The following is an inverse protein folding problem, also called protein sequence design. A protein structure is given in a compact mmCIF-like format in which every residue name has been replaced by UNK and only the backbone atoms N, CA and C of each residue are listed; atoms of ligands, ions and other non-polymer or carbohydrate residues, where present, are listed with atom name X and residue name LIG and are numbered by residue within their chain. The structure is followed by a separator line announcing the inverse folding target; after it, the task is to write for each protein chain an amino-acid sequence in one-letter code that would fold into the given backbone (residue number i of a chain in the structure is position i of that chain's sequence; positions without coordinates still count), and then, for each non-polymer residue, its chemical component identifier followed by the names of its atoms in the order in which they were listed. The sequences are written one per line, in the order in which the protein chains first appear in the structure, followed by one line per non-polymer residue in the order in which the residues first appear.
data_IF_626530847193
#
_entry.id   IF_626530847193
#
_cell.length_a   1.000
_cell.length_b   1.000
_cell.length_c   1.000
_cell.angle_alpha   90.00
_cell.angle_beta   90.00
_cell.angle_gamma   90.00
#
_symmetry.space_group_name_H-M   'P 1'
#
loop_
_entity.id
_entity.type
_entity.pdbx_description
1 polymer ?
#
# COMPACT_ATOMS: atom_id res chain seq x y z
N UNK A 1 -25.04 -28.21 -45.70
CA UNK A 1 -23.82 -28.23 -45.18
C UNK A 1 -23.09 -26.79 -45.21
N UNK A 2 -23.83 -26.16 -44.54
CA UNK A 2 -23.27 -24.09 -43.90
C UNK A 2 -23.77 -24.34 -42.67
N UNK A 3 -22.88 -24.80 -41.78
CA UNK A 3 -23.17 -24.82 -40.60
C UNK A 3 -22.03 -25.08 -39.19
N UNK A 4 -20.45 -25.42 -39.92
CA UNK A 4 -19.19 -24.97 -39.11
C UNK A 4 -18.47 -24.18 -39.42
N UNK A 5 -18.76 -22.83 -40.22
CA UNK A 5 -17.97 -22.22 -39.99
C UNK A 5 -18.13 -20.95 -39.21
N UNK A 6 -19.21 -20.88 -38.53
CA UNK A 6 -19.34 -19.61 -37.47
C UNK A 6 -18.94 -20.26 -35.82
N UNK A 7 -19.29 -21.72 -35.73
CA UNK A 7 -18.80 -21.83 -34.46
C UNK A 7 -17.55 -22.03 -34.24
N UNK A 8 -16.40 -22.09 -35.24
CA UNK A 8 -14.78 -21.71 -35.09
C UNK A 8 -14.35 -20.25 -34.96
N UNK A 9 -15.31 -19.18 -35.39
CA UNK A 9 -14.63 -17.74 -34.63
C UNK A 9 -15.30 -17.33 -34.02
N UNK A 10 -15.87 -18.03 -32.98
CA UNK A 10 -16.63 -17.82 -31.58
C UNK A 10 -15.28 -18.17 -30.51
N UNK A 11 -14.34 -19.32 -30.33
CA UNK A 11 -13.50 -19.44 -29.90
C UNK A 11 -12.15 -19.33 -29.73
N UNK A 12 -11.83 -18.39 -30.58
CA UNK A 12 -10.61 -17.98 -30.79
C UNK A 12 -10.70 -16.19 -30.42
N UNK A 13 -11.86 -15.88 -29.69
CA UNK A 13 -11.74 -14.61 -29.38
C UNK A 13 -11.84 -13.95 -28.51
N UNK A 14 -11.94 -15.08 -27.01
CA UNK A 14 -11.84 -15.30 -25.61
C UNK A 14 -10.04 -15.89 -24.90
N UNK A 15 -8.57 -15.77 -26.03
CA UNK A 15 -7.71 -16.26 -25.87
C UNK A 15 -6.74 -15.07 -25.37
N UNK A 16 -7.30 -13.96 -25.03
CA UNK A 16 -6.21 -12.71 -25.27
C UNK A 16 -6.94 -11.67 -24.20
N UNK A 17 -8.00 -11.90 -23.25
CA UNK A 17 -8.09 -11.27 -22.12
C UNK A 17 -7.41 -12.07 -21.09
N UNK A 18 -5.76 -11.37 -20.89
CA UNK A 18 -4.89 -11.98 -19.49
C UNK A 18 -5.43 -10.82 -19.12
N UNK A 19 -6.40 -11.47 -17.85
CA UNK A 19 -7.01 -10.03 -17.00
C UNK A 19 -5.54 -10.05 -16.17
N UNK A 20 -5.03 -9.20 -16.44
CA UNK A 20 -4.46 -8.74 -15.27
C UNK A 20 -4.75 -9.01 -13.73
N UNK A 21 -3.78 -9.25 -13.11
CA UNK A 21 -4.10 -9.75 -11.49
C UNK A 21 -4.79 -8.71 -11.16
N UNK A 22 -4.15 -7.38 -10.81
CA UNK A 22 -4.99 -6.30 -10.44
C UNK A 22 -5.28 -4.89 -11.21
N UNK A 23 -5.67 -5.46 -12.28
CA UNK A 23 -6.48 -4.65 -13.11
C UNK A 23 -7.75 -3.73 -12.53
N UNK A 24 -7.87 -4.30 -11.46
CA UNK A 24 -9.39 -3.09 -10.63
C UNK A 24 -8.25 -2.33 -9.65
N UNK A 25 -7.07 -2.56 -9.13
CA UNK A 25 -6.39 -1.78 -8.47
C UNK A 25 -5.64 -0.57 -9.70
N UNK A 26 -5.13 -0.99 -10.66
CA UNK A 26 -4.90 -0.37 -11.31
C UNK A 26 -5.25 0.53 -12.80
N UNK A 27 -6.36 -0.15 -12.34
CA UNK A 27 -7.34 0.65 -13.56
C UNK A 27 -8.18 1.62 -13.05
N UNK A 28 -8.31 2.10 -11.10
CA UNK A 28 -8.70 3.28 -10.68
C UNK A 28 -7.47 4.57 -10.68
N UNK A 29 -6.33 4.28 -11.39
CA UNK A 29 -5.18 5.14 -11.61
C UNK A 29 -5.18 5.55 -12.63
N UNK A 30 -5.98 6.39 -13.06
CA UNK A 30 -6.02 7.39 -14.84
C UNK A 30 -5.54 8.35 -14.19
N UNK A 31 -4.75 9.32 -12.82
CA UNK A 31 -4.07 10.02 -12.78
C UNK A 31 -2.84 10.03 -12.12
N UNK A 32 -2.36 8.80 -12.23
CA UNK A 32 -0.95 8.36 -11.48
C UNK A 32 0.25 9.12 -11.96
N UNK A 33 0.89 9.29 -11.13
CA UNK A 33 2.36 9.34 -11.63
C UNK A 33 2.90 8.04 -11.27
N UNK A 34 3.31 7.47 -12.45
CA UNK A 34 4.60 6.38 -12.09
C UNK A 34 5.64 6.19 -12.69
N UNK A 35 6.63 5.70 -11.91
CA UNK A 35 7.90 5.41 -12.49
C UNK A 35 8.23 3.98 -12.37
N UNK A 36 9.04 4.10 -13.47
CA UNK A 36 9.24 2.66 -13.77
C UNK A 36 10.56 2.06 -13.17
N UNK A 37 10.52 0.55 -12.87
CA UNK A 37 11.43 -0.07 -11.80
C UNK A 37 12.32 -0.92 -13.24
N UNK A 38 13.60 -0.93 -12.94
CA UNK A 38 14.29 -1.94 -13.47
C UNK A 38 14.66 -2.87 -12.83
N UNK A 39 15.35 -4.07 -13.87
CA UNK A 39 15.61 -5.61 -13.40
C UNK A 39 16.35 -5.38 -12.00
N UNK A 40 17.26 -4.59 -11.88
CA UNK A 40 18.34 -4.54 -10.56
C UNK A 40 17.60 -4.30 -9.41
N UNK A 41 16.52 -3.80 -9.54
CA UNK A 41 15.36 -3.28 -8.05
C UNK A 41 14.67 -4.63 -7.94
N UNK A 42 14.05 -5.06 -8.99
CA UNK A 42 13.76 -6.57 -9.43
C UNK A 42 14.60 -7.69 -8.08
N UNK A 43 15.62 -7.58 -8.89
CA UNK A 43 16.48 -8.62 -8.14
C UNK A 43 16.86 -8.71 -6.65
N UNK A 44 17.24 -7.16 -6.24
CA UNK A 44 17.31 -6.76 -5.08
C UNK A 44 16.38 -7.14 -4.04
N UNK A 45 15.25 -7.39 -4.36
CA UNK A 45 13.93 -7.80 -3.16
C UNK A 45 13.31 -9.35 -4.14
N UNK A 46 13.66 -9.89 -4.62
CA UNK A 46 13.38 -11.35 -5.54
C UNK A 46 13.09 -12.33 -4.25
N UNK A 47 13.89 -12.35 -2.87
CA UNK A 47 14.15 -13.04 -1.90
C UNK A 47 13.37 -12.13 -0.28
N UNK A 48 13.23 -10.93 -0.84
CA UNK A 48 12.42 -10.49 0.37
C UNK A 48 11.15 -10.35 0.47
N UNK A 49 10.19 -10.38 -0.71
CA UNK A 49 9.24 -10.27 -0.40
C UNK A 49 8.46 -11.06 -1.45
N UNK A 50 7.23 -11.36 -1.67
CA UNK A 50 6.44 -12.66 -2.32
C UNK A 50 6.32 -12.38 -4.03
N UNK A 51 6.05 -13.39 -4.63
CA UNK A 51 5.83 -13.30 -6.31
C UNK A 51 5.38 -12.31 -6.69
N UNK A 52 3.71 -12.20 -5.49
CA UNK A 52 2.66 -11.14 -6.05
C UNK A 52 3.54 -9.85 -6.03
N UNK A 53 3.74 -9.19 -5.09
CA UNK A 53 4.70 -8.07 -5.05
C UNK A 53 5.67 -7.91 -5.82
N UNK A 54 6.22 -8.87 -6.40
CA UNK A 54 7.23 -9.03 -7.56
C UNK A 54 6.25 -8.39 -8.67
N UNK A 55 5.23 -8.94 -9.01
CA UNK A 55 4.24 -9.03 -10.00
C UNK A 55 3.68 -7.52 -10.04
N UNK A 56 3.19 -7.05 -8.64
CA UNK A 56 3.08 -5.98 -8.88
C UNK A 56 3.91 -4.62 -9.11
N UNK A 57 4.75 -4.58 -8.60
CA UNK A 57 5.92 -3.65 -9.32
C UNK A 57 6.11 -3.78 -10.75
N UNK A 58 6.40 -4.98 -10.90
CA UNK A 58 6.40 -4.94 -12.09
C UNK A 58 5.25 -4.66 -13.37
N UNK A 59 4.59 -4.75 -13.04
CA UNK A 59 2.59 -3.80 -13.63
C UNK A 59 2.53 -2.71 -13.53
N UNK A 60 2.90 -2.38 -12.11
CA UNK A 60 2.31 -1.18 -11.80
C UNK A 60 3.66 0.02 -11.63
N UNK A 61 5.25 -0.70 -11.27
CA UNK A 61 6.30 0.52 -11.16
C UNK A 61 5.41 1.25 -9.54
N UNK A 62 6.34 2.30 -9.26
CA UNK A 62 6.22 3.28 -8.17
C UNK A 62 5.29 3.96 -8.72
N UNK A 63 4.44 4.75 -7.46
CA UNK A 63 3.52 5.88 -7.53
C UNK A 63 2.04 6.05 -7.15
N UNK A 64 1.16 6.75 -7.13
CA UNK A 64 -0.27 6.63 -6.63
C UNK A 64 -0.99 6.31 -7.45
N UNK A 65 -1.84 5.46 -6.82
CA UNK A 65 -3.14 4.84 -7.13
C UNK A 65 -4.55 4.62 -6.29
N UNK A 66 -5.61 4.10 -7.15
CA UNK A 66 -6.61 4.43 -6.64
C UNK A 66 -7.26 6.02 -5.73
N UNK A 67 -6.67 6.82 -6.62
CA UNK A 67 -6.79 7.82 -7.00
C UNK A 67 -6.40 8.71 -5.79
N UNK A 68 -5.27 8.19 -5.97
CA UNK A 68 -4.04 8.90 -4.93
C UNK A 68 -4.27 8.20 -3.00
N UNK A 69 -4.94 7.50 -2.92
CA UNK A 69 -5.82 7.16 -1.87
C UNK A 69 -4.34 5.94 -1.35
N UNK A 70 -3.93 5.06 -2.00
CA UNK A 70 -2.48 4.09 -1.93
C UNK A 70 -1.65 4.62 -2.85
N UNK A 71 -0.28 4.44 -2.22
CA UNK A 71 0.99 4.53 -2.93
C UNK A 71 1.90 3.06 -2.85
N UNK A 72 2.59 2.82 -4.40
CA UNK A 72 3.30 1.66 -4.37
C UNK A 72 4.89 2.34 -3.87
N UNK A 73 5.52 2.22 -2.78
CA UNK A 73 6.59 2.89 -2.79
C UNK A 73 8.19 2.39 -2.83
N UNK A 74 9.03 2.73 -3.03
CA UNK A 74 10.35 2.25 -2.70
C UNK A 74 10.64 1.80 -1.47
N UNK A 75 10.78 0.90 -1.43
CA UNK A 75 11.26 0.05 0.57
C UNK A 75 12.72 0.93 0.13
N UNK A 76 13.55 1.46 0.47
CA UNK A 76 14.65 1.61 0.57
C UNK A 76 14.75 3.13 0.94
N UNK A 77 13.90 3.71 1.00
CA UNK A 77 13.16 4.82 1.74
C UNK A 77 12.39 4.44 3.00
N UNK A 78 11.92 3.53 3.25
CA UNK A 78 10.95 3.89 4.32
C UNK A 78 11.41 2.19 5.15
N UNK A 79 12.93 1.36 4.61
CA UNK A 79 12.98 -0.08 5.29
C UNK A 79 13.46 0.82 6.71
N UNK A 80 14.84 1.47 7.16
CA UNK A 80 15.26 1.92 8.70
C UNK A 80 13.90 2.18 9.20
N UNK A 81 13.32 3.19 8.67
CA UNK A 81 12.01 3.60 9.43
C UNK A 81 11.38 2.61 10.06
N UNK A 82 10.80 1.44 9.05
CA UNK A 82 10.34 0.21 9.79
C UNK A 82 10.92 -0.83 10.46
N UNK A 83 12.21 -0.87 10.51
CA UNK A 83 13.34 -1.55 10.79
C UNK A 83 12.96 -0.94 12.75
N UNK A 84 13.66 0.38 12.50
CA UNK A 84 13.53 0.93 14.20
C UNK A 84 11.84 0.85 15.07
N UNK A 85 10.73 0.74 14.02
CA UNK A 85 9.81 0.78 14.82
C UNK A 85 8.73 -0.64 14.85
N UNK A 86 8.81 -1.19 13.86
CA UNK A 86 8.37 -2.50 14.11
C UNK A 86 8.79 -3.56 14.53
N UNK A 87 7.95 -4.33 15.99
CA UNK A 87 8.49 -5.26 16.34
C UNK A 87 9.01 -6.70 15.82
N UNK A 88 9.72 -6.57 15.09
CA UNK A 88 10.91 -7.46 14.21
C UNK A 88 11.21 -8.63 15.66
N UNK A 89 10.80 -10.11 15.44
CA UNK A 89 11.79 -10.98 16.03
C UNK A 89 12.95 -11.14 15.25
N UNK A 90 14.02 -11.57 15.80
CA UNK A 90 15.28 -11.78 15.10
C UNK A 90 15.53 -12.72 13.60
N UNK A 91 14.76 -13.50 13.37
CA UNK A 91 14.63 -14.27 12.09
C UNK A 91 13.39 -13.94 11.94
N UNK A 92 13.05 -12.72 11.49
CA UNK A 92 11.84 -12.38 10.56
C UNK A 92 13.12 -10.85 9.74
N UNK A 93 12.65 -10.95 8.70
CA UNK A 93 12.75 -9.79 7.82
C UNK A 93 11.38 -8.86 7.44
N UNK A 94 11.24 -7.44 7.03
CA UNK A 94 10.58 -6.65 6.78
C UNK A 94 10.71 -5.97 5.87
N UNK A 95 9.85 -5.72 4.69
CA UNK A 95 9.59 -5.13 3.40
C UNK A 95 8.78 -4.26 3.14
N UNK A 96 8.96 -2.88 3.62
CA UNK A 96 7.61 -1.93 3.46
C UNK A 96 7.63 -1.56 1.27
N UNK A 97 6.22 -2.08 1.33
CA UNK A 97 5.80 -1.95 -0.54
C UNK A 97 5.13 -0.81 -0.98
N UNK A 98 3.92 -0.52 0.06
CA UNK A 98 3.02 0.68 0.33
C UNK A 98 2.69 0.79 0.99
N UNK A 99 2.17 2.49 1.17
CA UNK A 99 1.63 3.68 1.57
C UNK A 99 0.55 4.18 1.74
N UNK A 100 -0.25 4.22 2.57
CA UNK A 100 -1.28 4.92 2.44
C UNK A 100 -1.50 7.09 2.09
N UNK A 101 -2.39 7.36 1.84
CA UNK A 101 -1.99 9.19 1.51
C UNK A 101 -1.55 9.55 3.06
N UNK A 102 -1.58 9.14 4.02
CA UNK A 102 -1.40 9.48 5.52
C UNK A 102 -0.75 8.80 5.80
N UNK A 103 0.72 8.29 4.81
CA UNK A 103 1.90 7.65 5.26
C UNK A 103 1.68 6.77 5.90
N UNK A 104 0.41 6.16 6.76
CA UNK A 104 0.67 4.33 6.87
C UNK A 104 1.36 3.21 5.48
N UNK A 105 2.19 2.56 6.42
CA UNK A 105 2.77 1.47 5.65
C UNK A 105 2.16 0.05 5.55
N UNK A 106 2.37 -0.34 4.65
CA UNK A 106 2.10 -2.22 4.22
C UNK A 106 3.39 -2.50 3.81
N UNK A 107 3.74 -3.38 4.82
CA UNK A 107 5.11 -4.40 4.89
C UNK A 107 4.79 -5.33 4.61
N UNK A 108 5.90 -6.32 3.74
CA UNK A 108 5.75 -7.82 4.22
C UNK A 108 6.57 -8.19 5.06
N UNK A 109 6.55 -9.31 5.57
CA UNK A 109 7.14 -10.08 6.59
C UNK A 109 7.60 -11.39 6.44
N UNK A 110 8.80 -11.11 5.90
CA UNK A 110 8.88 -13.31 6.10
C UNK A 110 9.50 -13.55 7.18
N UNK A 111 8.48 -14.70 7.76
CA UNK A 111 8.65 -15.19 8.80
C UNK A 111 8.67 -16.82 8.77
N UNK A 112 9.85 -17.37 8.87
CA UNK A 112 10.42 -18.89 8.92
C UNK A 112 9.66 -19.97 9.65
N UNK A 113 8.81 -19.23 10.94
CA UNK A 113 8.25 -20.37 11.93
C UNK A 113 7.05 -20.34 11.55
N UNK A 114 5.96 -19.19 11.51
CA UNK A 114 4.73 -18.92 11.59
C UNK A 114 3.89 -18.74 9.66
N UNK A 115 4.83 -19.04 9.14
CA UNK A 115 4.59 -18.55 8.09
C UNK A 115 4.71 -16.92 7.62
N UNK A 116 4.84 -16.38 6.20
CA UNK A 116 4.90 -14.86 5.60
C UNK A 116 3.92 -14.22 6.12
N UNK A 117 3.51 -13.35 6.30
CA UNK A 117 2.20 -12.27 6.08
C UNK A 117 2.89 -10.93 5.48
N UNK A 118 1.48 -9.92 5.67
CA UNK A 118 1.62 -8.54 5.18
C UNK A 118 1.13 -7.91 6.95
N UNK A 119 2.06 -7.08 6.85
CA UNK A 119 1.79 -5.75 8.59
C UNK A 119 1.14 -4.67 7.80
N UNK A 120 -0.14 -4.09 8.24
CA UNK A 120 -0.38 -2.50 8.22
C UNK A 120 0.26 -1.72 9.42
N UNK A 121 1.28 -1.17 9.60
CA UNK A 121 1.56 0.28 10.36
C UNK A 121 0.66 1.15 10.55
N UNK A 122 0.05 1.49 11.36
CA UNK A 122 -1.20 2.64 11.28
C UNK A 122 0.01 3.73 11.82
N UNK A 123 0.17 4.71 11.47
CA UNK A 123 1.78 5.61 11.84
C UNK A 123 0.78 7.15 12.64
N UNK A 124 -0.14 7.02 12.22
CA UNK A 124 -1.28 8.24 12.85
C UNK A 124 -1.70 7.90 14.46
N UNK A 125 -1.65 6.29 14.53
CA UNK A 125 -2.18 5.72 15.75
C UNK A 125 -1.14 5.28 16.43
N UNK A 126 -0.14 5.02 16.16
CA UNK A 126 0.67 3.87 16.94
C UNK A 126 0.52 2.46 16.66
N UNK A 127 0.06 1.94 16.10
CA UNK A 127 -0.58 0.95 16.23
C UNK A 127 -0.24 -0.04 14.87
N UNK A 128 0.03 -1.37 15.11
CA UNK A 128 0.13 -2.59 13.70
C UNK A 128 -0.85 -3.02 13.97
N UNK A 129 -1.38 -4.15 12.58
CA UNK A 129 -2.10 -5.44 12.57
C UNK A 129 -1.87 -5.98 11.56
N UNK A 130 -1.44 -7.51 11.34
CA UNK A 130 -1.30 -8.58 10.67
C UNK A 130 -2.73 -8.58 9.93
N UNK A 131 -2.70 -8.14 8.58
CA UNK A 131 -3.81 -8.89 7.65
C UNK A 131 -4.07 -9.72 7.20
N UNK A 132 -3.04 -10.27 6.01
CA UNK A 132 -2.98 -11.53 5.41
C UNK A 132 -1.81 -11.91 5.03
N UNK A 133 -1.79 -13.48 4.96
CA UNK A 133 -0.19 -14.08 4.46
C UNK A 133 -0.71 -14.05 2.54
N UNK A 134 -1.74 -13.29 1.77
CA UNK A 134 -2.04 -13.63 0.76
C UNK A 134 -2.22 -12.19 0.01
N UNK A 135 -1.20 -11.47 -0.40
CA UNK A 135 -1.23 -10.36 -1.38
C UNK A 135 -2.08 -9.85 -2.36
N UNK A 136 -2.71 -11.23 -3.02
CA UNK A 136 -3.87 -10.80 -4.03
C UNK A 136 -5.33 -10.51 -3.21
N UNK A 137 -5.71 -11.06 -2.25
CA UNK A 137 -7.03 -10.74 -1.38
C UNK A 137 -6.31 -9.26 -0.81
N UNK A 138 -5.25 -8.80 -0.40
CA UNK A 138 -5.45 -7.46 -0.18
C UNK A 138 -5.53 -6.65 -1.60
N UNK A 139 -5.07 -6.84 -2.26
CA UNK A 139 -5.25 -5.65 -3.44
C UNK A 139 -6.17 -6.08 -4.24
N UNK A 140 -6.92 -6.97 -4.32
CA UNK A 140 -7.83 -7.14 -5.43
C UNK A 140 -9.20 -7.29 -4.17
N UNK A 141 -9.42 -7.44 -3.46
CA UNK A 141 -10.81 -7.27 -1.76
C UNK A 141 -10.44 -6.51 -0.99
N UNK A 142 -9.53 -6.63 -0.03
CA UNK A 142 -9.53 -5.47 1.22
C UNK A 142 -9.55 -4.31 0.82
N UNK A 143 -8.61 -4.11 0.10
CA UNK A 143 -8.50 -2.42 -0.38
C UNK A 143 -9.59 -1.58 -1.29
N UNK A 144 -10.58 -2.48 -1.54
CA UNK A 144 -11.67 -2.23 -2.20
C UNK A 144 -13.11 -2.27 -0.96
N UNK A 145 -12.67 -3.04 0.08
CA UNK A 145 -13.60 -3.23 0.76
C UNK A 145 -13.96 -1.59 1.76
N UNK A 146 -15.18 -1.22 1.73
CA UNK A 146 -15.58 0.16 2.19
C UNK A 146 -15.16 0.06 4.52
N UNK A 147 -15.97 -1.13 4.43
CA UNK A 147 -15.40 -1.74 5.83
C UNK A 147 -14.02 -1.47 6.45
N UNK A 148 -13.26 -1.96 5.27
CA UNK A 148 -11.44 -2.46 5.18
C UNK A 148 -11.14 -0.71 5.67
N UNK A 149 -11.72 0.31 4.33
CA UNK A 149 -11.12 1.23 5.11
C UNK A 149 -11.67 1.80 5.33
N UNK A 150 -12.32 2.14 6.56
CA UNK A 150 -12.74 2.31 7.59
C UNK A 150 -12.55 2.03 9.03
N UNK A 151 -12.93 1.23 9.45
CA UNK A 151 -12.33 0.13 10.19
C UNK A 151 -10.91 -0.53 10.68
N UNK A 152 -10.57 -0.61 9.68
CA UNK A 152 -8.90 -1.21 9.14
C UNK A 152 -7.80 0.08 9.02
N UNK A 153 -8.22 0.91 8.05
CA UNK A 153 -7.25 1.90 7.81
C UNK A 153 -7.96 3.33 7.73
N UNK A 154 -8.79 3.84 9.01
CA UNK A 154 -9.62 5.01 9.19
C UNK A 154 -9.39 5.69 7.78
N UNK A 155 -9.64 5.30 6.40
CA UNK A 155 -9.28 6.02 5.39
C UNK A 155 -11.05 6.81 4.75
N UNK A 156 -11.90 6.48 5.20
CA UNK A 156 -13.46 6.82 5.16
C UNK A 156 -13.32 8.01 4.95
N UNK A 157 -12.49 9.17 5.12
CA UNK A 157 -13.20 10.49 5.07
C UNK A 157 -11.92 10.91 3.98
N UNK A 158 -11.28 10.03 3.21
CA UNK A 158 -10.64 10.40 2.12
C UNK A 158 -10.78 11.38 0.89
N UNK A 159 -11.88 11.33 0.56
CA UNK A 159 -12.51 11.89 -0.64
C UNK A 159 -13.15 13.33 -0.17
N UNK A 160 -13.68 13.78 1.12
CA UNK A 160 -13.90 14.83 1.73
C UNK A 160 -12.34 15.63 2.14
N UNK A 161 -11.41 15.12 2.24
CA UNK A 161 -10.00 15.63 2.68
C UNK A 161 -8.97 15.93 1.65
N UNK A 162 -9.37 15.14 0.03
CA UNK A 162 -9.08 15.64 -0.83
C UNK A 162 -9.61 16.50 -1.54
N UNK A 163 -11.46 16.83 -1.38
CA UNK A 163 -11.77 17.72 -2.22
C UNK A 163 -11.34 19.28 -1.25
N UNK A 164 -11.30 19.40 -0.22
CA UNK A 164 -10.57 20.23 0.45
C UNK A 164 -8.86 20.90 0.61
N UNK A 165 -8.24 19.41 0.54
CA UNK A 165 -6.77 19.63 0.50
C UNK A 165 -5.83 19.45 -0.95
N UNK A 166 -6.52 18.31 -1.73
CA UNK A 166 -5.97 18.38 -2.96
C UNK A 166 -5.23 16.56 -2.85
N UNK A 167 -4.35 16.53 -3.67
CA UNK A 167 -3.90 15.29 -3.83
C UNK A 167 -2.68 15.54 -3.24
N UNK A 168 -1.59 14.45 -2.23
CA UNK A 168 -0.17 15.29 -2.43
C UNK A 168 0.37 14.23 -2.67
N UNK A 169 1.52 14.77 -3.34
CA UNK A 169 2.22 14.01 -4.57
C UNK A 169 3.02 12.66 -4.19
N UNK A 170 3.66 11.98 -4.31
CA UNK A 170 4.16 10.61 -4.25
C UNK A 170 5.32 10.77 -3.34
N UNK A 171 6.09 11.68 -2.85
CA UNK A 171 6.69 11.76 -1.80
C UNK A 171 6.00 12.76 -0.22
N UNK A 172 5.02 12.57 -0.72
CA UNK A 172 4.16 13.77 0.44
C UNK A 172 3.05 12.87 1.07
N UNK A 173 2.41 13.12 2.02
CA UNK A 173 1.66 13.02 2.80
C UNK A 173 0.40 13.64 3.65
N UNK A 174 -0.55 13.32 3.77
CA UNK A 174 -1.58 14.27 4.79
C UNK A 174 -0.67 14.17 6.26
N UNK A 175 -0.86 15.11 7.03
CA UNK A 175 -0.06 14.51 8.14
C UNK A 175 -1.15 15.82 9.21
N UNK A 176 -1.36 15.34 10.41
CA UNK A 176 -1.83 16.30 11.35
C UNK A 176 -1.02 16.98 11.73
N UNK A 177 -1.63 18.90 11.92
CA UNK A 177 -0.36 19.51 12.32
C UNK A 177 -1.17 20.48 13.78
N UNK A 178 -0.54 19.83 15.09
CA UNK A 178 0.15 18.73 15.29
C UNK A 178 0.13 17.41 14.92
N UNK A 179 1.42 16.21 14.96
CA UNK A 179 0.84 15.34 14.51
C UNK A 179 -0.03 14.83 16.09
N UNK A 180 -0.87 14.18 15.65
CA UNK A 180 -2.11 13.11 17.19
C UNK A 180 -0.65 12.68 17.80
N UNK A 181 0.20 12.17 17.99
CA UNK A 181 0.90 11.67 18.65
C UNK A 181 1.48 12.24 19.85
N UNK A 182 1.74 13.63 19.85
CA UNK A 182 2.10 14.99 20.04
C UNK A 182 1.00 15.40 20.67
N UNK A 183 0.01 15.17 20.74
CA UNK A 183 -1.45 16.19 20.87
C UNK A 183 -2.18 16.51 20.44
N UNK A 184 -1.87 16.59 18.70
CA UNK A 184 -2.73 17.10 17.90
C UNK A 184 -4.17 16.79 17.77
N UNK A 185 -5.41 17.56 17.18
CA UNK A 185 -6.75 17.12 17.22
C UNK A 185 -6.75 16.90 15.69
N UNK A 186 -7.62 15.83 15.53
CA UNK A 186 -8.13 15.00 14.43
C UNK A 186 -9.31 15.61 13.71
N UNK A 187 -9.19 16.83 13.39
CA UNK A 187 -9.79 17.47 12.44
C UNK A 187 -9.13 17.63 10.99
N UNK A 188 -10.42 17.84 9.80
CA UNK A 188 -9.77 18.08 8.25
C UNK A 188 -8.97 19.75 8.45
N UNK A 189 -9.26 20.28 9.36
CA UNK A 189 -8.06 21.89 9.48
C UNK A 189 -6.69 21.37 9.83
N UNK A 190 -7.08 20.38 11.10
CA UNK A 190 -5.40 20.21 11.03
C UNK A 190 -4.56 19.40 10.06
N UNK A 191 -5.36 19.11 9.20
CA UNK A 191 -4.30 18.22 7.97
C UNK A 191 -3.84 19.43 7.21
N UNK A 192 -2.53 18.77 6.80
CA UNK A 192 -1.64 19.51 6.25
C UNK A 192 -1.00 18.84 4.97
N UNK A 193 -0.44 19.05 4.16
CA UNK A 193 0.52 18.48 2.74
C UNK A 193 1.77 18.42 3.62
N UNK A 194 2.96 17.44 3.50
CA UNK A 194 3.76 17.10 4.13
C UNK A 194 4.74 16.24 3.47
N UNK A 195 5.70 16.66 3.61
CA UNK A 195 6.77 15.56 2.98
C UNK A 195 7.11 14.11 3.85
N UNK A 196 6.46 12.72 3.12
CA UNK A 196 6.04 11.85 4.08
C UNK A 196 7.51 10.90 4.96
N UNK A 197 8.36 10.96 4.16
CA UNK A 197 9.11 10.28 5.31
C UNK A 197 9.52 10.98 6.42
N UNK A 198 10.09 12.64 6.53
CA UNK A 198 9.98 13.49 7.62
C UNK A 198 9.21 13.04 9.12
N UNK A 199 7.91 13.33 7.87
CA UNK A 199 6.52 13.66 8.60
C UNK A 199 6.42 12.30 9.53
N UNK A 200 6.61 10.99 8.88
CA UNK A 200 6.55 9.64 9.41
C UNK A 200 7.80 9.46 10.72
N UNK A 201 8.91 9.30 10.23
CA UNK A 201 9.96 9.81 11.42
C UNK A 201 9.53 10.11 12.45
N UNK A 202 9.62 11.55 12.31
CA UNK A 202 8.68 12.44 14.03
C UNK A 202 7.76 11.90 14.73
N UNK A 203 6.60 11.41 13.97
CA UNK A 203 5.07 10.52 14.28
C UNK A 203 5.54 9.15 15.14
N UNK A 204 6.64 8.65 14.82
CA UNK A 204 7.13 7.23 14.82
C UNK A 204 7.64 7.62 16.43
N UNK A 205 8.44 8.83 16.54
CA UNK A 205 9.29 9.42 17.56
C UNK A 205 8.90 9.27 18.93
N UNK A 206 7.28 10.30 18.54
CA UNK A 206 6.57 10.51 19.49
C UNK A 206 6.26 10.11 19.76
N UNK A 207 5.50 8.53 19.26
CA UNK A 207 4.76 7.36 19.29
C UNK A 207 5.29 6.06 20.63
N UNK A 208 6.73 6.04 20.01
CA UNK A 208 7.65 4.92 20.77
C UNK A 208 7.20 3.29 20.36
N UNK A 209 6.86 2.78 21.14
CA UNK A 209 6.84 1.25 21.16
C UNK A 209 5.30 1.31 19.94
N UNK A 210 5.00 0.57 18.70
CA UNK A 210 4.05 0.56 17.79
C UNK A 210 3.29 -1.21 18.83
N UNK A 211 1.86 -0.59 19.30
CA UNK A 211 0.86 -0.93 19.89
C UNK A 211 0.49 -2.16 19.01
N UNK A 212 0.06 -3.50 18.55
CA UNK A 212 -0.35 -4.58 18.03
C UNK A 212 -2.09 -4.32 18.32
N UNK A 213 -3.02 -4.90 17.26
CA UNK A 213 -4.38 -4.23 16.86
C UNK A 213 -4.83 -5.57 16.62
N UNK A 214 -6.12 -5.83 16.83
CA UNK A 214 -6.70 -7.32 16.62
C UNK A 214 -7.74 -6.73 15.18
#
# INVERSE_FOLDING_TARGET
HVRSRRQRQMCIRDRNSTINMYDKFLDKSLNSTRQTIDDTFIAKYANAVSEQIIELWKEAGLGTFCDGLFRIINPDKYKTIVDDSYPLYEYETVTPFMSTVFGDIFAYVKNPVIGNYVVFINVRYGTFKILSENVDILLNVVIFNKSCLELWFSLNKYPMIKSEKGVPALDECYGYVPALASGGIESIDSIKILKAIPYIEMSLQFIGDLKRVR
#
